data_IF_054448053958
#
_entry.id   IF_054448053958
#
_cell.length_a   1.000
_cell.length_b   1.000
_cell.length_c   1.000
_cell.angle_alpha   90.00
_cell.angle_beta   90.00
_cell.angle_gamma   90.00
#
_symmetry.space_group_name_H-M   'P 1'
#
loop_
_entity.id
_entity.type
_entity.pdbx_description
1 polymer ?
#
# COMPACT_ATOMS: atom_id res chain seq x y z
N UNK A 1 18.53 -2.46 13.21
CA UNK A 1 17.81 -2.56 11.71
C UNK A 1 18.51 -2.30 10.82
N UNK A 2 17.80 -3.42 9.87
CA UNK A 2 18.27 -3.72 8.74
C UNK A 2 17.28 -3.56 7.74
N UNK A 3 17.44 -2.94 6.50
CA UNK A 3 16.57 -2.71 5.20
C UNK A 3 16.41 -3.14 4.16
N UNK A 4 15.99 -4.23 3.51
CA UNK A 4 16.37 -5.24 2.21
C UNK A 4 15.51 -4.52 1.21
N UNK A 5 15.94 -4.55 0.31
CA UNK A 5 14.75 -4.25 -1.07
C UNK A 5 14.77 -5.23 -1.76
N UNK A 6 13.23 -5.53 -2.15
CA UNK A 6 12.72 -6.48 -3.43
C UNK A 6 13.05 -5.36 -4.40
N UNK A 7 12.90 -6.21 -5.65
CA UNK A 7 12.94 -6.01 -7.33
C UNK A 7 12.12 -5.01 -7.27
N UNK A 8 10.54 -5.14 -6.75
CA UNK A 8 9.42 -4.09 -7.07
C UNK A 8 9.68 -2.59 -6.76
N UNK A 9 10.05 -2.12 -6.19
CA UNK A 9 10.27 -0.73 -6.18
C UNK A 9 11.77 0.14 -4.68
N UNK A 10 12.67 -0.52 -6.10
CA UNK A 10 14.34 -0.31 -5.23
C UNK A 10 14.61 1.15 -4.93
N UNK A 11 13.90 1.97 -5.73
CA UNK A 11 13.53 3.08 -5.23
C UNK A 11 13.07 3.89 -3.68
N UNK A 12 12.06 3.65 -3.40
CA UNK A 12 11.21 3.81 -2.74
C UNK A 12 12.23 2.95 -1.51
N UNK A 13 12.63 1.86 -1.55
CA UNK A 13 13.81 1.10 -0.30
C UNK A 13 14.63 2.13 -0.49
N UNK A 14 15.50 2.76 -0.92
CA UNK A 14 16.19 3.96 -1.06
C UNK A 14 16.42 4.67 -0.30
N UNK A 15 15.11 5.50 -0.43
CA UNK A 15 14.52 6.88 0.09
C UNK A 15 14.33 6.67 1.81
N UNK A 16 13.48 4.96 1.53
CA UNK A 16 13.19 4.69 3.45
C UNK A 16 14.71 4.77 3.71
N UNK A 17 15.52 4.05 3.63
CA UNK A 17 16.77 3.83 3.80
C UNK A 17 17.65 5.28 4.28
N UNK A 18 17.60 5.69 3.29
CA UNK A 18 17.99 7.08 3.39
C UNK A 18 17.45 8.06 4.73
N UNK A 19 15.87 8.15 5.00
CA UNK A 19 15.23 8.97 5.86
C UNK A 19 15.69 8.22 7.40
N UNK A 20 15.95 7.13 7.12
CA UNK A 20 15.95 6.39 8.22
C UNK A 20 17.40 6.43 8.67
N UNK A 21 18.37 6.87 8.21
CA UNK A 21 19.88 7.20 8.46
C UNK A 21 20.78 5.50 8.52
N UNK A 22 19.70 4.37 7.26
CA UNK A 22 20.72 3.20 7.76
C UNK A 22 20.67 3.12 5.95
N UNK A 23 21.73 1.95 5.31
CA UNK A 23 22.08 1.62 4.45
C UNK A 23 21.16 0.28 3.98
N UNK A 24 20.96 0.46 2.83
CA UNK A 24 20.28 -0.78 1.99
C UNK A 24 21.12 -2.23 2.72
N UNK A 25 20.85 -3.68 2.81
CA UNK A 25 21.26 -4.72 3.10
C UNK A 25 21.58 -5.26 1.39
N UNK A 26 22.96 -5.48 0.70
CA UNK A 26 23.38 -6.08 -0.06
C UNK A 26 22.17 -6.96 -0.48
N UNK A 27 21.58 -7.47 -1.72
CA UNK A 27 21.12 -8.50 -1.72
C UNK A 27 21.28 -9.09 -3.31
N UNK A 28 21.22 -10.21 -3.64
CA UNK A 28 21.57 -10.86 -4.70
C UNK A 28 19.87 -11.35 -4.91
N UNK A 29 19.09 -10.89 -5.82
CA UNK A 29 17.71 -11.18 -5.95
C UNK A 29 17.18 -11.67 -7.64
N UNK A 30 17.51 -12.57 -8.09
CA UNK A 30 17.21 -13.16 -9.40
C UNK A 30 16.39 -13.86 -9.76
N UNK A 31 16.12 -14.37 -11.19
CA UNK A 31 15.16 -15.74 -11.55
C UNK A 31 16.04 -16.21 -11.95
N UNK A 32 15.70 -17.70 -11.82
CA UNK A 32 16.50 -18.74 -13.27
C UNK A 32 15.29 -18.91 -14.24
N UNK A 33 16.25 -19.75 -14.88
CA UNK A 33 15.93 -19.59 -15.99
C UNK A 33 14.19 -20.36 -16.57
N UNK A 34 14.31 -20.93 -15.20
CA UNK A 34 12.63 -21.88 -15.64
C UNK A 34 10.84 -20.49 -14.73
N UNK A 35 11.99 -19.41 -14.20
CA UNK A 35 11.20 -18.68 -13.55
C UNK A 35 10.82 -18.59 -11.74
N UNK A 36 12.04 -19.72 -11.19
CA UNK A 36 12.15 -19.45 -10.27
C UNK A 36 12.60 -18.22 -9.30
N UNK A 37 12.32 -17.64 -8.36
CA UNK A 37 12.92 -16.78 -7.47
C UNK A 37 14.28 -17.41 -6.56
N UNK A 38 15.38 -16.75 -6.52
CA UNK A 38 16.62 -16.78 -5.93
C UNK A 38 16.73 -15.74 -5.39
N UNK A 39 17.31 -15.75 -3.94
CA UNK A 39 17.25 -14.90 -2.96
C UNK A 39 18.69 -15.06 -2.43
N UNK A 40 19.60 -14.13 -1.89
CA UNK A 40 21.03 -14.43 -1.45
C UNK A 40 20.97 -12.99 -0.63
N UNK A 41 21.25 -12.78 0.92
CA UNK A 41 21.71 -11.70 1.43
C UNK A 41 22.86 -11.80 1.39
N UNK A 42 23.59 -10.63 1.20
CA UNK A 42 25.21 -11.04 1.13
C UNK A 42 26.03 -10.16 2.69
N UNK A 43 25.13 -9.84 3.51
CA UNK A 43 25.21 -9.24 5.11
C UNK A 43 24.70 -10.17 5.88
N UNK A 44 25.47 -10.30 6.91
CA UNK A 44 24.99 -10.94 7.97
C UNK A 44 23.56 -10.11 9.22
N UNK A 45 22.42 -10.93 9.18
CA UNK A 45 21.33 -10.42 9.28
C UNK A 45 20.87 -10.87 10.71
N UNK A 46 21.46 -11.71 11.15
CA UNK A 46 21.37 -12.53 12.56
C UNK A 46 20.94 -11.82 13.51
N UNK A 47 19.99 -11.91 14.31
CA UNK A 47 19.97 -11.06 15.92
C UNK A 47 19.48 -9.46 15.63
N UNK A 48 19.30 -9.46 14.35
CA UNK A 48 18.83 -7.74 13.63
C UNK A 48 16.99 -7.97 13.80
N UNK A 49 16.39 -6.69 13.56
CA UNK A 49 15.29 -6.30 13.54
C UNK A 49 16.05 -5.83 12.21
N UNK A 50 14.91 -6.40 11.35
CA UNK A 50 14.64 -6.30 9.40
C UNK A 50 13.46 -6.20 8.79
N UNK A 51 13.69 -5.08 8.04
CA UNK A 51 12.60 -4.62 7.26
C UNK A 51 12.41 -4.99 5.58
N UNK A 52 11.80 -5.68 5.31
CA UNK A 52 11.72 -5.74 3.89
C UNK A 52 10.80 -4.98 3.24
N UNK A 53 11.34 -4.45 2.10
CA UNK A 53 10.97 -3.15 1.29
C UNK A 53 10.24 -3.98 0.19
N UNK A 54 9.11 -4.50 0.42
CA UNK A 54 8.54 -5.19 -1.50
C UNK A 54 6.72 -4.46 -1.83
N UNK A 55 6.79 -3.78 -2.17
CA UNK A 55 5.31 -3.81 -2.83
C UNK A 55 4.80 -5.26 -3.47
N UNK A 56 3.87 -5.44 -3.37
CA UNK A 56 2.93 -6.64 -4.36
C UNK A 56 2.02 -6.05 -5.60
N UNK A 57 2.62 -4.99 -5.96
CA UNK A 57 2.41 -4.59 -7.24
C UNK A 57 2.93 -6.02 -8.50
N UNK A 58 2.12 -5.22 -9.76
CA UNK A 58 2.46 -6.35 -10.82
C UNK A 58 4.04 -6.16 -11.36
N UNK A 59 4.58 -7.73 -11.76
CA UNK A 59 3.85 -8.47 -11.94
C UNK A 59 2.97 -8.88 -10.19
N UNK A 60 2.90 -9.27 -9.68
CA UNK A 60 1.88 -9.41 -8.55
C UNK A 60 2.36 -10.73 -7.93
N UNK A 61 2.35 -12.01 -8.64
CA UNK A 61 2.63 -13.22 -8.24
C UNK A 61 4.12 -13.28 -8.31
N UNK A 62 4.71 -12.64 -8.64
CA UNK A 62 6.42 -12.51 -9.11
C UNK A 62 6.80 -12.00 -7.55
N UNK A 63 6.16 -10.56 -7.52
CA UNK A 63 6.32 -9.70 -6.28
C UNK A 63 5.66 -10.43 -5.02
N UNK A 64 4.91 -11.36 -5.05
CA UNK A 64 4.47 -11.72 -3.81
C UNK A 64 4.80 -13.20 -2.91
N UNK A 65 5.66 -13.60 -4.45
CA UNK A 65 6.64 -15.05 -4.33
C UNK A 65 7.86 -14.82 -3.99
N UNK A 66 8.68 -13.44 -4.31
CA UNK A 66 9.94 -12.47 -3.84
C UNK A 66 9.34 -12.15 -2.72
N UNK A 67 8.76 -11.93 -2.19
CA UNK A 67 8.26 -11.50 -1.00
C UNK A 67 8.68 -12.57 0.20
N UNK A 68 7.91 -13.77 0.17
CA UNK A 68 7.89 -14.47 0.56
C UNK A 68 9.06 -15.78 0.80
N UNK A 69 9.66 -15.58 -0.31
CA UNK A 69 10.90 -16.21 -0.20
C UNK A 69 12.59 -15.59 0.41
N UNK A 70 12.03 -14.26 0.53
CA UNK A 70 12.86 -12.93 1.37
C UNK A 70 12.60 -13.15 2.39
N UNK A 71 11.82 -13.16 2.87
CA UNK A 71 11.17 -13.70 4.45
C UNK A 71 11.78 -14.79 4.67
N UNK A 72 11.73 -16.26 3.97
CA UNK A 72 12.34 -17.30 4.46
C UNK A 72 13.51 -17.63 4.60
N UNK A 73 13.82 -16.58 3.82
CA UNK A 73 15.74 -16.27 3.53
C UNK A 73 15.83 -15.16 5.54
N UNK A 74 15.48 -14.42 5.52
CA UNK A 74 15.41 -13.81 6.73
C UNK A 74 15.44 -14.40 7.91
N UNK A 75 14.47 -15.35 7.91
CA UNK A 75 14.16 -16.23 9.05
C UNK A 75 15.23 -17.15 9.35
N UNK A 76 15.61 -17.42 8.16
CA UNK A 76 16.51 -19.37 7.82
C UNK A 76 18.09 -18.35 8.34
N UNK A 77 18.40 -17.35 8.64
CA UNK A 77 19.62 -16.50 8.55
C UNK A 77 19.24 -15.86 10.36
N UNK A 78 18.23 -16.36 11.17
CA UNK A 78 18.08 -16.14 12.13
C UNK A 78 17.84 -14.65 12.93
N UNK A 79 17.30 -13.92 11.59
CA UNK A 79 16.46 -12.07 11.99
C UNK A 79 16.02 -12.65 13.35
N UNK A 80 16.08 -11.43 13.99
CA UNK A 80 15.31 -11.56 15.46
C UNK A 80 13.66 -11.18 15.50
N UNK A 81 13.65 -9.79 14.43
CA UNK A 81 12.39 -9.61 14.24
C UNK A 81 12.10 -9.43 12.20
N UNK A 82 10.95 -9.74 11.74
CA UNK A 82 11.09 -9.30 10.23
C UNK A 82 9.80 -9.10 10.16
N UNK A 83 9.96 -7.13 9.43
CA UNK A 83 8.59 -6.75 9.28
C UNK A 83 8.77 -6.66 7.70
N UNK A 84 7.37 -7.26 7.10
CA UNK A 84 7.18 -7.13 6.00
C UNK A 84 6.52 -5.89 5.67
N UNK A 85 7.07 -4.99 4.56
CA UNK A 85 6.80 -3.56 4.18
C UNK A 85 5.76 -3.44 2.63
N UNK A 86 4.76 -3.54 3.05
CA UNK A 86 4.10 -4.18 1.76
C UNK A 86 3.44 -2.47 1.29
N UNK A 87 4.11 -1.56 0.57
CA UNK A 87 3.00 -0.54 0.42
C UNK A 87 2.09 -0.28 -0.60
N UNK A 88 1.86 -1.32 -1.16
CA UNK A 88 0.98 -1.90 -2.12
C UNK A 88 0.67 -3.58 -1.77
N UNK A 89 -0.36 -3.73 -1.33
CA UNK A 89 -1.02 -5.21 -0.56
C UNK A 89 -1.70 -5.53 -1.94
N UNK A 90 -1.23 -6.28 -2.49
CA UNK A 90 -1.82 -7.21 -3.87
C UNK A 90 -2.92 -8.57 -3.13
N UNK A 91 -3.50 -8.43 -4.01
CA UNK A 91 -5.09 -9.61 -3.66
C UNK A 91 -6.17 -8.27 -2.87
N UNK A 92 -5.66 -7.36 -2.07
CA UNK A 92 -6.65 -6.75 -1.21
C UNK A 92 -8.07 -6.15 -1.47
N UNK A 93 -8.30 -6.56 -3.06
CA UNK A 93 -9.69 -6.34 -3.46
C UNK A 93 -10.64 -7.59 -3.56
N UNK A 94 -9.79 -8.56 -3.17
CA UNK A 94 -10.56 -9.98 -3.04
C UNK A 94 -10.47 -10.37 -1.25
N UNK A 95 -11.53 -9.42 -0.53
CA UNK A 95 -11.32 -9.49 0.73
C UNK A 95 -12.66 -10.46 1.52
N UNK A 96 -13.66 -10.34 0.40
CA UNK A 96 -14.94 -11.41 0.67
C UNK A 96 -15.30 -12.17 -0.77
N UNK A 97 -15.99 -12.99 -0.01
CA UNK A 97 -16.74 -13.79 -1.66
C UNK A 97 -17.70 -12.89 -2.10
N UNK A 98 -17.35 -12.80 -3.61
CA UNK A 98 -18.04 -11.93 -4.46
C UNK A 98 -19.26 -12.71 -5.21
N UNK A 99 -19.21 -14.20 -4.97
CA UNK A 99 -19.93 -15.19 -5.52
C UNK A 99 -19.42 -16.15 -4.97
N UNK A 100 -20.63 -17.35 -5.50
CA UNK A 100 -20.95 -18.91 -4.87
C UNK A 100 -19.61 -19.35 -5.05
N UNK A 101 -18.63 -19.88 -4.31
CA UNK A 101 -17.11 -20.54 -4.58
C UNK A 101 -16.14 -20.03 -5.52
N UNK A 102 -16.40 -18.48 -4.69
CA UNK A 102 -15.14 -17.44 -5.00
C UNK A 102 -14.34 -17.74 -3.83
N UNK A 103 -13.03 -17.96 -3.76
CA UNK A 103 -12.11 -17.46 -2.17
C UNK A 103 -12.07 -16.40 -1.98
N UNK A 104 -11.35 -15.89 -0.44
CA UNK A 104 -11.20 -14.62 -0.08
C UNK A 104 -9.44 -15.01 0.19
N UNK A 105 -9.46 -14.30 -1.04
CA UNK A 105 -7.64 -14.55 -1.58
C UNK A 105 -6.87 -13.58 -0.71
N UNK A 106 -7.44 -12.63 -0.47
CA UNK A 106 -6.57 -11.41 0.54
C UNK A 106 -6.30 -12.39 2.22
N UNK A 107 -7.14 -13.11 2.70
CA UNK A 107 -7.03 -14.03 3.52
C UNK A 107 -5.83 -14.97 3.07
N UNK A 108 -5.76 -15.77 2.08
CA UNK A 108 -4.99 -16.61 1.45
C UNK A 108 -3.67 -15.97 1.42
N UNK A 109 -3.16 -15.02 1.54
CA UNK A 109 -2.00 -14.25 1.49
C UNK A 109 -1.71 -13.68 2.68
N UNK A 110 -3.08 -13.46 3.23
CA UNK A 110 -2.20 -12.77 4.64
C UNK A 110 -1.64 -14.05 5.51
N UNK A 111 -2.05 -15.22 5.48
CA UNK A 111 -1.63 -16.48 5.86
C UNK A 111 -0.52 -16.79 5.40
N UNK A 112 0.37 -16.68 3.80
CA UNK A 112 1.29 -17.21 3.46
C UNK A 112 2.46 -16.29 4.18
N UNK A 113 2.08 -15.01 4.07
CA UNK A 113 3.30 -14.10 4.43
C UNK A 113 3.64 -14.22 5.90
N UNK A 114 2.55 -14.84 6.96
CA UNK A 114 2.75 -15.15 8.43
C UNK A 114 3.63 -16.70 8.32
N UNK A 115 3.10 -17.35 7.25
CA UNK A 115 3.99 -18.88 7.24
C UNK A 115 5.19 -18.73 6.75
N UNK A 116 5.23 -17.89 5.95
CA UNK A 116 6.98 -17.28 5.38
C UNK A 116 7.77 -17.29 6.62
N UNK A 117 7.27 -16.09 7.76
CA UNK A 117 7.90 -16.11 9.17
C UNK A 117 8.22 -14.53 8.94
N UNK A 118 7.15 -13.61 8.51
CA UNK A 118 6.46 -12.05 9.08
C UNK A 118 6.27 -12.13 10.57
N UNK A 119 6.70 -11.49 11.30
CA UNK A 119 6.14 -10.81 12.97
C UNK A 119 5.22 -9.35 12.56
N UNK A 120 5.32 -9.14 11.88
CA UNK A 120 4.65 -7.50 11.43
C UNK A 120 4.59 -7.67 10.18
N UNK A 121 2.89 -6.68 10.20
CA UNK A 121 3.30 -6.29 8.81
C UNK A 121 3.04 -4.51 8.80
N UNK A 122 4.02 -4.04 7.46
CA UNK A 122 3.93 -2.14 7.85
C UNK A 122 3.31 -1.86 5.77
N UNK A 123 1.86 -1.60 5.71
CA UNK A 123 1.78 -1.54 4.28
C UNK A 123 0.86 0.08 4.56
N UNK A 124 0.35 0.41 3.64
CA UNK A 124 -0.96 1.73 3.65
C UNK A 124 -2.05 1.69 2.68
N UNK A 125 -2.81 2.67 3.26
CA UNK A 125 -4.26 2.45 2.47
C UNK A 125 -4.64 1.33 2.21
N UNK A 126 -5.29 0.27 3.02
CA UNK A 126 -5.39 -1.32 2.75
C UNK A 126 -6.78 -1.00 2.19
N UNK A 127 -7.40 -1.91 0.61
CA UNK A 127 -8.69 -1.75 0.50
C UNK A 127 -9.92 -1.83 1.26
N UNK A 128 -9.82 -2.19 2.40
CA UNK A 128 -10.78 -1.98 3.39
C UNK A 128 -10.15 -2.78 4.50
N UNK A 129 -10.15 -1.87 5.53
CA UNK A 129 -9.78 -1.20 7.02
C UNK A 129 -9.85 -2.82 7.48
N UNK A 130 -10.67 -4.13 7.48
CA UNK A 130 -11.12 -5.22 8.41
C UNK A 130 -9.69 -5.92 7.68
N UNK A 131 -9.10 -6.13 6.87
CA UNK A 131 -7.97 -7.02 6.10
C UNK A 131 -6.94 -6.91 7.39
N UNK A 132 -6.74 -5.47 8.38
CA UNK A 132 -5.76 -5.85 9.29
C UNK A 132 -6.46 -7.25 10.20
N UNK A 133 -7.31 -7.39 10.50
CA UNK A 133 -8.04 -8.50 10.66
C UNK A 133 -7.53 -10.26 10.21
N UNK A 134 -7.54 -10.57 9.39
CA UNK A 134 -6.55 -11.24 8.70
C UNK A 134 -5.47 -11.93 8.90
N UNK A 135 -4.99 -10.86 9.63
CA UNK A 135 -3.18 -11.30 10.21
C UNK A 135 -3.58 -11.15 11.87
N UNK A 136 -2.29 -12.73 12.24
CA UNK A 136 -2.38 -13.22 13.34
C UNK A 136 -1.43 -12.45 14.28
N UNK A 137 -0.83 -11.16 13.25
CA UNK A 137 0.82 -10.68 14.02
C UNK A 137 -0.24 -9.00 13.88
N UNK A 138 1.03 -8.46 14.15
CA UNK A 138 0.60 -6.85 13.88
C UNK A 138 0.79 -6.25 12.83
N UNK A 139 -0.15 -5.00 12.59
CA UNK A 139 -0.23 -4.70 11.26
C UNK A 139 -0.36 -3.41 11.35
N UNK A 140 0.40 -3.01 11.15
CA UNK A 140 0.47 -0.93 10.85
C UNK A 140 -0.37 -0.80 9.13
N UNK A 141 -1.47 0.07 8.93
CA UNK A 141 -2.22 0.47 7.85
C UNK A 141 -1.62 2.25 8.20
N UNK A 142 -0.67 2.81 7.09
CA UNK A 142 -0.52 3.32 7.29
C UNK A 142 -1.69 4.61 6.31
N UNK A 143 -1.72 5.90 6.74
CA UNK A 143 -2.34 6.53 5.53
C UNK A 143 -1.57 7.57 4.80
N UNK A 144 -1.71 7.57 3.24
CA UNK A 144 -0.94 8.29 2.47
C UNK A 144 -1.63 9.27 2.42
N UNK A 145 -2.81 10.00 3.54
CA UNK A 145 -3.58 11.26 3.46
C UNK A 145 -2.63 11.93 4.03
N UNK A 146 -1.95 11.87 4.95
CA UNK A 146 -0.75 12.80 5.44
C UNK A 146 0.77 13.34 4.11
N UNK A 147 0.85 12.76 3.03
CA UNK A 147 1.42 12.71 2.31
C UNK A 147 1.25 13.50 0.99
N UNK A 148 -0.30 12.90 0.89
CA UNK A 148 -0.73 13.73 -0.10
C UNK A 148 -1.51 15.33 0.10
N UNK A 149 -2.02 15.44 1.79
CA UNK A 149 -1.96 16.82 2.28
C UNK A 149 -0.85 17.82 1.75
N UNK A 150 -0.10 17.65 2.24
CA UNK A 150 1.36 18.28 1.82
C UNK A 150 1.69 19.09 0.49
N UNK A 151 1.23 17.96 0.07
CA UNK A 151 1.22 18.08 -1.91
C UNK A 151 0.07 19.05 -2.38
N UNK A 152 -0.66 18.28 -2.18
CA UNK A 152 -2.08 19.40 -2.24
C UNK A 152 -2.20 21.04 -2.32
N UNK A 153 -1.81 20.96 -0.61
CA UNK A 153 -1.41 22.68 -0.13
C UNK A 153 -0.73 23.30 -1.04
N UNK A 154 0.91 22.72 -1.24
CA UNK A 154 1.81 23.09 -2.29
C UNK A 154 1.07 23.04 -3.73
N UNK A 155 0.67 22.29 -4.51
CA UNK A 155 0.27 22.08 -5.70
C UNK A 155 -1.01 23.82 -6.03
N UNK A 156 -1.92 23.44 -5.03
CA UNK A 156 -3.21 24.24 -4.92
C UNK A 156 -3.34 26.10 -4.75
N UNK A 157 -1.41 26.22 -4.19
CA UNK A 157 -1.21 27.30 -3.22
C UNK A 157 -2.46 27.60 -2.06
N UNK A 158 -2.72 27.03 -1.58
CA UNK A 158 -3.64 27.08 0.18
C UNK A 158 -2.53 27.26 0.95
N UNK A 159 -2.72 28.91 1.30
CA UNK A 159 -2.19 29.27 2.20
C UNK A 159 -2.67 29.70 3.89
N UNK A 160 -2.07 28.83 4.22
CA UNK A 160 -2.58 28.59 6.10
C UNK A 160 -2.43 30.09 6.35
N UNK A 161 -3.45 31.08 5.98
CA UNK A 161 -3.76 32.32 6.28
C UNK A 161 -5.30 32.22 6.20
N UNK A 162 -5.88 32.83 7.68
CA UNK A 162 -7.48 32.88 7.56
C UNK A 162 -7.56 34.38 7.50
N UNK A 163 -7.14 35.07 6.90
CA UNK A 163 -7.61 36.49 6.17
C UNK A 163 -7.53 35.85 4.58
N UNK A 164 -7.07 34.81 3.93
CA UNK A 164 -6.90 35.08 2.59
C UNK A 164 -8.66 34.25 1.94
N UNK A 165 -9.13 34.41 1.31
CA UNK A 165 -10.39 34.03 1.08
C UNK A 165 -9.77 32.72 -0.11
N UNK A 166 -10.01 31.79 0.14
CA UNK A 166 -9.46 30.81 -0.68
C UNK A 166 -10.70 30.14 -1.04
N UNK A 167 -10.37 29.91 -2.65
CA UNK A 167 -11.15 29.44 -3.85
C UNK A 167 -11.79 28.42 -3.50
N UNK A 168 -13.12 27.94 -3.05
CA UNK A 168 -13.36 27.01 -2.85
C UNK A 168 -13.25 25.31 -3.33
N UNK A 169 -12.50 24.65 -2.38
CA UNK A 169 -11.82 23.27 -2.58
C UNK A 169 -12.85 21.68 -2.59
N UNK A 170 -12.86 20.98 -3.69
CA UNK A 170 -14.05 20.57 -3.76
C UNK A 170 -12.97 19.06 -3.86
N UNK A 171 -13.69 17.37 -3.06
CA UNK A 171 -12.76 16.87 -3.30
C UNK A 171 -13.73 15.64 -3.83
N UNK A 172 -13.63 15.08 -5.15
CA UNK A 172 -14.40 14.61 -6.23
C UNK A 172 -13.67 12.88 -5.98
N UNK A 173 -15.07 11.77 -4.96
CA UNK A 173 -15.16 10.52 -5.03
C UNK A 173 -15.15 9.66 -6.40
N UNK A 174 -14.15 9.20 -7.17
CA UNK A 174 -14.82 8.69 -8.52
C UNK A 174 -15.65 7.53 -8.11
N UNK A 175 -16.05 7.44 -7.17
CA UNK A 175 -16.90 6.18 -6.98
C UNK A 175 -17.79 6.44 -5.62
N UNK A 176 -18.84 5.33 -5.15
CA UNK A 176 -19.61 4.83 -4.27
C UNK A 176 -18.47 4.70 -3.13
N UNK A 177 -17.68 3.90 -3.72
CA UNK A 177 -16.37 2.98 -2.69
C UNK A 177 -15.57 4.20 -1.92
N UNK A 178 -15.62 5.54 -2.85
CA UNK A 178 -14.35 6.36 -2.41
C UNK A 178 -14.85 7.47 -1.45
N UNK A 179 -16.30 7.68 -1.51
CA UNK A 179 -16.97 8.52 -0.52
C UNK A 179 -15.73 8.75 0.41
N UNK A 180 -15.84 7.81 1.77
CA UNK A 180 -15.31 8.23 3.00
C UNK A 180 -13.92 8.71 2.52
N UNK A 181 -13.04 7.83 1.53
CA UNK A 181 -11.60 8.64 1.20
C UNK A 181 -11.74 10.51 1.29
N UNK A 182 -12.45 10.39 0.30
CA UNK A 182 -12.45 11.80 0.01
C UNK A 182 -13.31 12.83 0.99
N UNK A 183 -14.11 12.19 1.85
CA UNK A 183 -14.58 12.97 3.02
C UNK A 183 -13.11 13.47 4.09
N UNK A 184 -12.67 13.05 4.38
CA UNK A 184 -11.53 12.66 5.06
C UNK A 184 -10.40 13.73 4.43
N UNK A 185 -10.26 13.46 3.40
CA UNK A 185 -9.67 15.00 2.43
C UNK A 185 -10.34 16.29 2.81
N UNK A 186 -11.37 16.32 2.28
CA UNK A 186 -12.40 17.58 2.72
C UNK A 186 -12.67 17.92 4.17
N UNK A 187 -12.54 17.17 5.17
CA UNK A 187 -12.19 17.63 6.48
C UNK A 187 -10.87 18.30 6.46
N UNK A 188 -10.02 17.81 6.27
CA UNK A 188 -8.85 17.95 6.19
C UNK A 188 -8.51 20.11 5.53
N UNK A 189 -9.00 20.28 4.85
CA UNK A 189 -9.22 21.36 3.90
C UNK A 189 -10.37 22.48 3.93
N UNK A 190 -11.13 21.71 4.98
CA UNK A 190 -12.67 22.50 5.41
C UNK A 190 -13.11 22.74 3.71
N UNK A 191 -13.42 21.99 2.46
CA UNK A 191 -13.56 21.77 1.53
C UNK A 191 -14.88 20.53 1.58
N UNK A 192 -15.55 20.91 0.22
CA UNK A 192 -16.77 20.23 -0.18
C UNK A 192 -16.54 19.14 -0.86
N UNK A 193 -17.50 18.03 -1.07
CA UNK A 193 -17.55 16.91 -1.61
C UNK A 193 -18.39 16.76 -2.66
N UNK A 194 -17.42 16.21 -3.82
CA UNK A 194 -18.37 15.32 -5.34
C UNK A 194 -18.27 13.83 -5.42
N UNK A 195 -19.26 13.26 -6.32
CA UNK A 195 -19.50 12.31 -6.02
C UNK A 195 -19.80 12.05 -7.81
N UNK A 196 -18.71 10.81 -7.97
CA UNK A 196 -19.14 10.53 -9.65
C UNK A 196 -20.37 9.51 -9.52
N UNK A 197 -21.23 9.40 -9.88
CA UNK A 197 -22.02 8.36 -9.80
C UNK A 197 -21.84 7.30 -11.00
N UNK A 198 -21.34 5.86 -11.16
CA UNK A 198 -21.36 4.77 -11.75
C UNK A 198 -21.89 3.62 -11.69
N UNK A 199 -21.85 3.11 -13.14
CA UNK A 199 -23.22 1.93 -13.11
C UNK A 199 -21.83 1.12 -13.85
N UNK A 200 -22.21 0.05 -13.66
CA UNK A 200 -21.16 -1.28 -14.02
C UNK A 200 -21.86 -2.20 -14.78
N UNK A 201 -22.52 -1.90 -16.21
CA UNK A 201 -23.17 -2.65 -16.79
C UNK A 201 -22.53 -4.05 -16.82
N UNK A 202 -21.08 -3.92 -17.30
CA UNK A 202 -20.50 -5.61 -17.47
C UNK A 202 -19.13 -5.22 -16.85
N UNK A 203 -18.28 -6.36 -16.33
CA UNK A 203 -17.31 -6.89 -15.72
C UNK A 203 -15.98 -5.99 -16.48
N UNK A 204 -15.43 -4.43 -15.56
CA UNK A 204 -14.56 -4.01 -16.25
C UNK A 204 -14.85 -3.03 -16.88
N UNK A 205 -16.59 -2.65 -17.38
CA UNK A 205 -16.55 -1.46 -18.37
C UNK A 205 -17.70 -0.35 -17.19
N UNK A 206 -17.62 0.55 -17.04
CA UNK A 206 -17.97 1.63 -15.89
C UNK A 206 -18.20 2.58 -16.97
N UNK A 207 -19.67 2.58 -16.72
CA UNK A 207 -20.42 4.56 -17.16
C UNK A 207 -20.34 5.56 -16.11
N UNK A 208 -20.22 6.52 -16.69
CA UNK A 208 -20.84 7.61 -15.39
C UNK A 208 -22.01 8.39 -15.72
N UNK A 209 -22.83 8.23 -15.02
CA UNK A 209 -24.21 8.45 -15.29
C UNK A 209 -24.47 10.25 -14.47
N UNK A 210 -24.05 10.20 -13.22
CA UNK A 210 -24.00 11.67 -12.89
C UNK A 210 -22.87 12.10 -12.04
N UNK A 211 -22.81 13.53 -11.92
CA UNK A 211 -21.93 14.01 -10.82
C UNK A 211 -22.62 14.81 -9.95
N UNK A 212 -22.92 14.04 -8.83
CA UNK A 212 -23.29 14.57 -7.43
C UNK A 212 -22.62 15.46 -6.51
N UNK A 213 -23.13 16.46 -6.49
CA UNK A 213 -21.97 17.86 -5.84
C UNK A 213 -21.77 19.09 -6.66
N UNK A 214 -21.35 19.87 -6.19
CA UNK A 214 -21.68 21.24 -6.88
C UNK A 214 -20.00 21.22 -7.18
N UNK A 215 -18.91 21.38 -8.43
CA UNK A 215 -17.56 21.67 -8.68
C UNK A 215 -17.52 22.28 -9.76
N UNK A 216 -18.42 23.81 -9.95
CA UNK A 216 -18.50 24.58 -10.88
C UNK A 216 -17.80 25.91 -10.16
N UNK A 217 -16.55 25.87 -10.87
CA UNK A 217 -15.87 27.62 -10.46
C UNK A 217 -15.05 26.88 -8.87
N UNK A 218 -14.79 25.67 -9.30
CA UNK A 218 -14.09 25.64 -7.82
C UNK A 218 -12.61 24.31 -7.80
N UNK A 219 -11.65 24.73 -7.14
CA UNK A 219 -10.45 24.00 -7.31
C UNK A 219 -10.70 22.05 -6.96
#
# INVERSE_FOLDING_TARGET
>A
MKIISGNANNKLAQEIAEHCFANLVPANISTFADGETSVEFLENVRGQDVFIVQPTCTPVNDSLMELMVMTDAARRSSADRITAVIPYFGYARQDRKSASRTPITAKLVANLIVTAGADRILTMDLHAGQIQGFFDIPVDDLTSRVVFSKDIKRTIGIIDDPDVEQVGTVFVSPDAGGVVRARKFADMFHGDIAIVDKRRPEAGKSEVMNLIGDVKGKH
#
